data_IF_496482444854
#
_entry.id   IF_496482444854
#
_cell.length_a   1.000
_cell.length_b   1.000
_cell.length_c   1.000
_cell.angle_alpha   90.00
_cell.angle_beta   90.00
_cell.angle_gamma   90.00
#
_symmetry.space_group_name_H-M   'P 1'
#
loop_
_entity.id
_entity.type
_entity.pdbx_description
1 polymer ?
#
# COMPACT_ATOMS: atom_id res chain seq x y z
N UNK A 1 7.06 -16.61 -1.59
CA UNK A 1 5.71 -16.02 -1.67
C UNK A 1 6.36 -14.72 -3.01
N UNK A 2 5.65 -14.14 -3.96
CA UNK A 2 5.85 -13.18 -4.55
C UNK A 2 6.04 -11.75 -4.57
N UNK A 3 7.14 -10.81 -4.89
CA UNK A 3 7.09 -9.70 -4.19
C UNK A 3 7.85 -8.73 -5.66
N UNK A 4 6.87 -7.45 -5.60
CA UNK A 4 7.48 -6.90 -7.29
C UNK A 4 8.07 -5.72 -6.73
N UNK A 5 9.36 -5.44 -7.24
CA UNK A 5 10.13 -4.30 -7.38
C UNK A 5 10.22 -3.51 -8.59
N UNK A 6 11.08 -2.63 -7.73
CA UNK A 6 10.95 -1.11 -9.27
C UNK A 6 12.02 -0.37 -8.60
N UNK A 7 13.11 -0.81 -7.65
CA UNK A 7 14.21 0.23 -7.12
C UNK A 7 15.82 0.61 -8.35
N UNK A 8 15.30 -0.15 -9.22
CA UNK A 8 15.86 -0.01 -10.69
C UNK A 8 15.76 1.34 -11.35
N UNK A 9 14.57 1.55 -11.19
CA UNK A 9 13.90 2.96 -11.39
C UNK A 9 14.21 3.99 -10.55
N UNK A 10 15.27 4.92 -10.65
CA UNK A 10 15.70 5.41 -9.60
C UNK A 10 15.69 6.91 -9.75
N UNK A 11 14.80 8.02 -9.23
CA UNK A 11 14.30 8.97 -9.23
C UNK A 11 15.44 9.75 -8.74
N UNK A 12 15.81 10.49 -9.86
CA UNK A 12 17.17 11.77 -9.77
C UNK A 12 16.61 13.04 -8.94
N UNK A 13 16.48 12.53 -7.49
CA UNK A 13 16.23 13.40 -6.57
C UNK A 13 17.83 14.54 -5.88
N UNK A 14 17.35 15.89 -5.81
CA UNK A 14 18.56 16.88 -5.43
C UNK A 14 18.99 16.16 -4.17
N UNK A 15 20.27 17.00 -3.68
CA UNK A 15 21.05 16.29 -2.77
C UNK A 15 19.65 16.91 -1.33
N UNK A 16 19.98 16.09 -0.51
CA UNK A 16 19.62 16.69 0.92
C UNK A 16 18.19 16.61 0.79
N UNK A 17 16.98 15.89 -0.53
CA UNK A 17 15.36 15.42 -1.06
C UNK A 17 15.65 14.35 0.53
N UNK A 18 14.52 15.14 1.38
CA UNK A 18 13.76 14.16 2.48
C UNK A 18 13.34 12.70 1.99
N UNK A 19 13.20 12.45 0.92
CA UNK A 19 12.53 10.90 0.31
C UNK A 19 13.79 10.08 0.14
N UNK A 20 13.78 9.35 1.17
CA UNK A 20 14.60 8.20 1.42
C UNK A 20 15.14 6.72 0.10
N UNK A 21 15.44 7.53 -1.07
CA UNK A 21 15.28 6.51 -2.51
C UNK A 21 15.61 5.18 -1.93
N UNK A 22 16.95 5.08 -1.04
CA UNK A 22 17.98 4.03 -1.13
C UNK A 22 17.30 3.07 -0.40
N UNK A 23 16.09 2.91 0.53
CA UNK A 23 15.62 1.95 1.26
C UNK A 23 14.84 1.09 0.77
N UNK A 24 14.51 1.50 -1.13
CA UNK A 24 14.10 0.41 -1.64
C UNK A 24 14.66 -0.84 -2.01
N UNK A 25 16.05 -0.14 -2.58
CA UNK A 25 17.32 -1.27 -3.05
C UNK A 25 17.81 -1.97 -1.56
N UNK A 26 17.75 -0.85 -0.71
CA UNK A 26 18.64 -1.78 0.41
C UNK A 26 17.43 -2.96 0.71
N UNK A 27 16.33 -2.87 1.20
CA UNK A 27 15.12 -3.67 1.59
C UNK A 27 15.18 -4.70 0.60
N UNK A 28 15.38 -4.67 -0.71
CA UNK A 28 15.42 -5.89 -1.81
C UNK A 28 16.82 -6.53 -1.29
N UNK A 29 17.77 -6.21 -1.55
CA UNK A 29 19.01 -6.56 -1.09
C UNK A 29 18.70 -7.89 0.21
N UNK A 30 18.36 -7.27 1.37
CA UNK A 30 18.31 -7.95 2.41
C UNK A 30 16.95 -8.89 2.44
N UNK A 31 15.75 -8.74 1.75
CA UNK A 31 15.15 -9.89 1.24
C UNK A 31 15.48 -10.96 0.71
N UNK A 32 16.05 -10.47 -0.44
CA UNK A 32 17.13 -11.62 -1.31
C UNK A 32 18.09 -12.60 -0.54
N UNK A 33 18.88 -11.93 0.53
CA UNK A 33 19.88 -12.46 1.30
C UNK A 33 19.17 -13.33 2.45
N UNK A 34 18.21 -13.20 2.51
CA UNK A 34 17.60 -13.32 4.45
C UNK A 34 16.36 -13.98 3.92
N UNK A 35 15.65 -14.18 3.05
CA UNK A 35 14.49 -14.71 2.89
C UNK A 35 13.92 -15.25 1.45
N UNK A 36 14.82 -16.33 1.09
CA UNK A 36 15.06 -17.32 0.38
C UNK A 36 13.80 -18.34 -0.62
N UNK A 37 12.55 -18.03 0.04
CA UNK A 37 11.33 -18.24 -0.12
C UNK A 37 10.77 -17.17 -0.82
N UNK A 38 11.23 -15.79 -0.77
CA UNK A 38 10.55 -15.01 -1.74
C UNK A 38 10.95 -15.06 -2.92
N UNK A 39 10.08 -14.86 -3.92
CA UNK A 39 10.92 -14.62 -5.14
C UNK A 39 10.23 -13.03 -5.40
N UNK A 40 11.56 -12.60 -6.37
CA UNK A 40 11.70 -11.17 -6.90
C UNK A 40 11.26 -11.05 -8.51
N UNK A 41 10.06 -10.80 -8.78
CA UNK A 41 9.66 -10.39 -9.69
C UNK A 41 9.68 -8.56 -10.16
N UNK A 42 10.32 -8.16 -11.35
CA UNK A 42 10.30 -6.72 -11.70
C UNK A 42 8.90 -6.51 -11.98
N UNK A 43 8.74 -5.08 -11.00
CA UNK A 43 7.22 -4.27 -11.66
C UNK A 43 6.94 -4.40 -12.50
N UNK A 44 5.35 -4.36 -13.58
CA UNK A 44 4.87 -4.13 -14.39
C UNK A 44 4.93 -2.47 -14.34
N UNK A 45 4.75 -1.79 -15.58
CA UNK A 45 3.75 -0.43 -15.64
C UNK A 45 2.42 -0.74 -15.84
N UNK A 46 1.84 0.16 -14.74
CA UNK A 46 0.44 0.43 -15.13
C UNK A 46 -0.11 1.09 -16.34
N UNK A 47 -0.76 0.61 -17.72
CA UNK A 47 -1.32 1.40 -18.23
C UNK A 47 -2.67 2.41 -18.05
N UNK A 48 -2.46 3.18 -19.33
CA UNK A 48 -3.22 4.88 -19.18
C UNK A 48 -4.97 4.15 -18.75
N UNK A 49 -5.08 3.57 -19.23
CA UNK A 49 -6.59 2.56 -19.04
C UNK A 49 -6.56 2.11 -17.86
N UNK A 50 -5.62 1.19 -17.04
CA UNK A 50 -5.57 0.92 -15.67
C UNK A 50 -5.38 1.97 -14.23
N UNK A 51 -4.52 3.21 -14.97
CA UNK A 51 -4.84 4.68 -14.31
C UNK A 51 -6.08 4.99 -14.48
N UNK A 52 -6.68 5.11 -15.24
CA UNK A 52 -7.88 5.54 -15.34
C UNK A 52 -9.09 5.16 -14.95
N UNK A 53 -8.89 3.99 -14.57
CA UNK A 53 -9.53 3.54 -13.40
C UNK A 53 -9.84 4.15 -11.90
N UNK A 54 -9.18 4.98 -11.47
CA UNK A 54 -8.80 5.92 -10.58
C UNK A 54 -8.52 7.28 -10.82
N UNK A 55 -7.81 7.55 -11.76
CA UNK A 55 -7.13 9.29 -12.20
C UNK A 55 -8.15 9.62 -13.37
N UNK A 56 -8.33 11.08 -13.34
CA UNK A 56 -8.63 11.62 -14.21
C UNK A 56 -7.76 11.34 -15.55
N UNK A 57 -8.03 11.36 -16.66
CA UNK A 57 -6.77 11.03 -17.71
C UNK A 57 -6.28 12.25 -18.37
N UNK A 58 -7.09 13.35 -17.90
CA UNK A 58 -6.17 14.66 -18.16
C UNK A 58 -4.59 14.92 -17.00
N UNK A 59 -5.03 14.55 -16.24
CA UNK A 59 -3.96 14.46 -14.62
C UNK A 59 -2.98 13.28 -15.23
N UNK A 60 -3.59 11.89 -16.13
CA UNK A 60 -2.59 11.44 -16.35
C UNK A 60 -1.73 11.65 -17.42
N UNK A 61 -2.73 12.56 -18.70
CA UNK A 61 -1.23 12.73 -19.81
C UNK A 61 -0.26 14.35 -19.00
N UNK A 62 -0.99 14.80 -18.27
CA UNK A 62 -0.16 16.08 -17.32
C UNK A 62 1.17 15.35 -17.38
N UNK A 63 1.12 14.14 -15.96
CA UNK A 63 2.04 13.79 -15.51
C UNK A 63 3.19 12.99 -16.65
N UNK A 64 2.54 12.44 -17.54
CA UNK A 64 3.21 11.65 -18.84
C UNK A 64 3.99 12.76 -19.32
N UNK A 65 3.75 13.96 -19.82
CA UNK A 65 4.36 14.88 -21.16
C UNK A 65 4.76 15.95 -19.57
N UNK A 66 5.02 16.33 -18.94
CA UNK A 66 5.75 16.82 -17.73
C UNK A 66 4.65 18.49 -17.41
N UNK A 67 3.58 18.35 -18.16
CA UNK A 67 2.87 19.75 -18.46
C UNK A 67 2.06 20.19 -17.33
N UNK A 68 2.06 19.53 -15.97
CA UNK A 68 1.49 19.93 -14.69
C UNK A 68 2.00 21.42 -14.43
N UNK A 69 1.29 22.12 -13.71
CA UNK A 69 1.18 23.34 -13.24
C UNK A 69 2.43 23.50 -11.82
N UNK A 70 3.50 24.05 -11.76
CA UNK A 70 4.43 24.21 -10.74
C UNK A 70 4.16 23.94 -9.23
N UNK A 71 2.98 24.74 -9.09
CA UNK A 71 2.49 24.66 -7.88
C UNK A 71 2.09 22.67 -7.76
N UNK A 72 1.19 22.43 -8.49
CA UNK A 72 0.89 21.17 -8.35
C UNK A 72 1.89 19.74 -8.17
N UNK A 73 2.90 20.30 -9.42
CA UNK A 73 4.40 19.78 -8.74
C UNK A 73 4.85 19.43 -7.55
N UNK A 74 4.80 21.06 -7.08
CA UNK A 74 5.76 20.92 -5.69
C UNK A 74 4.83 20.49 -4.51
N UNK A 75 3.28 20.41 -4.93
CA UNK A 75 2.47 19.86 -4.09
C UNK A 75 2.52 17.63 -4.19
N UNK A 76 2.91 17.51 -5.03
CA UNK A 76 3.85 16.19 -5.13
C UNK A 76 4.88 15.61 -4.32
N UNK A 77 5.50 16.94 -4.40
CA UNK A 77 7.55 16.94 -3.90
C UNK A 77 8.46 16.13 -4.52
N UNK A 78 8.37 15.78 -5.87
CA UNK A 78 9.33 15.31 -6.33
C UNK A 78 9.31 16.50 -8.03
N UNK A 79 10.47 16.53 -8.10
CA UNK A 79 10.60 17.23 -9.35
C UNK A 79 10.40 16.58 -10.37
N UNK A 80 9.83 16.90 -11.56
CA UNK A 80 9.07 16.02 -12.58
C UNK A 80 10.19 15.59 -13.64
N UNK A 81 10.27 13.98 -14.10
CA UNK A 81 11.09 13.63 -14.92
C UNK A 81 10.59 12.57 -15.62
N UNK A 82 11.07 12.20 -16.42
CA UNK A 82 10.61 10.92 -17.30
C UNK A 82 11.21 9.98 -16.20
N UNK A 83 11.97 9.57 -15.58
CA UNK A 83 11.83 8.50 -14.60
C UNK A 83 11.65 8.56 -13.10
N UNK A 84 10.37 10.01 -13.04
CA UNK A 84 9.70 9.67 -11.96
C UNK A 84 7.94 9.34 -12.45
N UNK A 85 7.81 9.65 -13.78
CA UNK A 85 6.60 9.34 -14.28
C UNK A 85 6.44 7.94 -14.54
N UNK A 86 7.45 6.77 -15.29
CA UNK A 86 8.04 5.75 -15.15
C UNK A 86 7.45 4.94 -13.80
N UNK A 87 8.92 5.95 -12.65
CA UNK A 87 8.64 4.99 -11.89
C UNK A 87 7.00 4.99 -10.89
N UNK A 88 6.66 6.13 -11.11
CA UNK A 88 5.05 6.33 -10.69
C UNK A 88 4.19 5.00 -11.28
N UNK A 89 4.42 4.56 -12.49
CA UNK A 89 3.67 3.45 -12.94
C UNK A 89 4.23 2.34 -12.60
N UNK A 90 4.94 1.88 -12.22
CA UNK A 90 5.61 1.08 -11.98
C UNK A 90 5.39 0.44 -10.38
N UNK A 91 5.37 1.69 -9.29
CA UNK A 91 4.62 1.47 -8.13
C UNK A 91 3.64 1.02 -8.38
N UNK A 92 2.52 1.51 -9.12
CA UNK A 92 1.01 1.28 -9.11
C UNK A 92 0.78 -0.14 -9.57
N UNK A 93 1.44 -0.61 -10.86
CA UNK A 93 1.26 -1.93 -11.23
C UNK A 93 1.98 -2.97 -10.72
N UNK A 94 3.24 -3.11 -9.34
CA UNK A 94 3.31 -3.63 -8.99
C UNK A 94 2.04 -4.00 -7.22
N UNK A 95 1.50 -2.72 -7.12
CA UNK A 95 0.43 -3.47 -6.14
C UNK A 95 -1.02 -4.09 -6.81
N UNK A 96 -0.81 -3.57 -8.56
CA UNK A 96 -2.00 -4.40 -9.25
C UNK A 96 -1.40 -5.76 -8.96
N UNK A 97 -0.16 -6.33 -9.46
CA UNK A 97 0.15 -7.29 -9.23
C UNK A 97 0.18 -8.25 -8.18
N UNK A 98 0.27 -7.47 -7.54
CA UNK A 98 0.13 -8.51 -6.05
C UNK A 98 -1.26 -8.79 -5.65
N UNK A 99 -1.95 -7.89 -6.13
CA UNK A 99 -3.65 -8.25 -5.39
C UNK A 99 -4.00 -9.07 -6.74
N UNK A 100 -3.24 -9.18 -7.96
CA UNK A 100 -4.03 -10.24 -8.68
C UNK A 100 -3.65 -11.63 -8.47
N UNK A 101 -2.09 -11.88 -8.04
CA UNK A 101 -0.95 -13.12 -7.24
C UNK A 101 -2.31 -13.56 -5.92
N UNK A 102 -2.46 -12.38 -5.12
CA UNK A 102 -3.02 -12.73 -3.58
C UNK A 102 -4.40 -13.28 -4.04
N UNK A 103 -5.65 -12.95 -5.04
CA UNK A 103 -6.70 -13.53 -5.49
C UNK A 103 -6.69 -14.30 -6.16
N UNK A 104 -5.21 -15.00 -7.08
CA UNK A 104 -5.04 -16.16 -7.66
C UNK A 104 -5.85 -15.57 -9.15
N UNK A 105 -5.70 -14.37 -9.48
CA UNK A 105 -6.04 -13.69 -10.92
C UNK A 105 -5.30 -14.25 -12.17
N UNK A 106 -4.69 -14.96 -12.36
CA UNK A 106 -4.10 -14.87 -13.59
C UNK A 106 -4.09 -14.69 -14.67
N UNK A 107 -3.16 -14.74 -15.38
CA UNK A 107 -3.86 -14.71 -17.18
C UNK A 107 -4.39 -15.55 -17.82
N UNK A 108 -4.72 -16.36 -17.40
CA UNK A 108 -5.51 -17.79 -17.58
C UNK A 108 -6.50 -18.25 -16.86
N UNK A 109 -7.19 -17.46 -16.09
CA UNK A 109 -7.82 -17.53 -15.14
C UNK A 109 -7.69 -19.04 -14.17
N UNK A 110 -6.76 -19.57 -13.74
CA UNK A 110 -6.74 -20.68 -13.15
C UNK A 110 -5.35 -20.55 -12.61
N UNK A 111 -4.59 -19.49 -11.89
CA UNK A 111 -3.94 -19.16 -11.07
C UNK A 111 -4.34 -20.08 -9.57
N UNK A 112 -3.45 -20.59 -9.13
CA UNK A 112 -3.46 -21.11 -7.61
C UNK A 112 -3.32 -19.74 -6.85
N UNK A 113 -4.69 -19.48 -6.00
CA UNK A 113 -4.59 -18.15 -4.81
C UNK A 113 -3.43 -18.55 -4.42
N UNK A 114 -2.57 -17.33 -4.31
CA UNK A 114 -1.35 -17.28 -3.12
C UNK A 114 -1.87 -16.62 -1.72
N UNK A 115 -2.68 -16.42 -1.70
CA UNK A 115 -3.27 -15.61 -0.69
C UNK A 115 -2.96 -14.55 -0.07
N UNK A 116 -1.08 -14.20 0.06
CA UNK A 116 -0.19 -13.46 -0.21
C UNK A 116 0.70 -12.68 -0.86
N UNK A 117 0.86 -11.78 -1.28
CA UNK A 117 1.72 -11.18 -1.69
C UNK A 117 2.19 -9.18 -1.84
N UNK A 118 3.58 -8.77 -2.63
CA UNK A 118 4.03 -7.84 -2.04
C UNK A 118 3.91 -6.82 -2.86
N UNK A 119 4.14 -5.44 -2.83
CA UNK A 119 5.09 -4.35 -3.52
C UNK A 119 6.16 -4.25 -2.59
N UNK A 120 7.08 -3.64 -3.25
CA UNK A 120 8.01 -3.52 -2.39
C UNK A 120 8.48 -2.30 -1.88
N UNK A 121 7.76 -1.04 -2.44
CA UNK A 121 7.14 -0.29 -2.95
C UNK A 121 5.88 0.45 -2.64
N UNK A 122 4.95 1.23 -3.12
CA UNK A 122 3.60 1.21 -2.81
C UNK A 122 3.12 2.46 -1.92
N UNK A 123 2.05 2.05 -1.54
CA UNK A 123 1.28 3.47 -0.27
C UNK A 123 1.06 4.67 -1.22
N UNK A 124 1.20 5.06 -2.29
CA UNK A 124 0.75 6.21 -2.80
C UNK A 124 -0.50 6.78 -2.44
N UNK A 125 -1.08 6.83 -1.18
CA UNK A 125 -1.96 6.99 -0.75
C UNK A 125 -2.72 8.69 -0.54
N UNK A 126 -1.77 9.60 -0.80
CA UNK A 126 -1.95 11.11 -0.81
C UNK A 126 -2.50 11.36 -1.76
N UNK A 127 -2.43 10.72 -3.31
CA UNK A 127 -2.54 10.97 -4.48
C UNK A 127 -4.21 10.90 -4.59
N UNK A 128 -4.95 12.38 -5.34
CA UNK A 128 -6.37 12.00 -5.49
C UNK A 128 -6.42 11.66 -7.10
N UNK A 129 -7.88 11.68 -7.50
CA UNK A 129 -8.21 11.18 -8.79
C UNK A 129 -7.55 12.13 -9.82
N UNK A 130 -7.47 13.49 -9.37
CA UNK A 130 -6.63 15.02 -10.28
C UNK A 130 -5.82 15.48 -9.83
N UNK A 131 -4.76 14.97 -8.69
CA UNK A 131 -3.30 15.37 -8.17
C UNK A 131 -2.88 14.68 -7.56
N UNK A 132 -1.59 14.97 -7.60
CA UNK A 132 -0.65 14.12 -6.72
C UNK A 132 -0.72 14.86 -5.47
N UNK A 133 0.46 14.34 -4.00
CA UNK A 133 0.67 15.12 -3.11
C UNK A 133 1.61 14.27 -2.42
N UNK A 134 2.42 14.98 -1.16
CA UNK A 134 3.04 14.04 0.20
C UNK A 134 3.88 12.65 -0.75
N UNK A 135 4.47 13.02 -1.89
CA UNK A 135 5.30 11.95 -2.68
C UNK A 135 4.53 11.27 -3.47
N UNK A 136 3.78 11.06 -3.55
CA UNK A 136 2.38 10.07 -4.82
C UNK A 136 2.05 10.80 -5.37
N UNK A 137 2.25 10.08 -6.63
CA UNK A 137 1.68 10.62 -8.23
C UNK A 137 0.25 9.81 -8.73
N UNK A 138 0.66 8.57 -8.43
CA UNK A 138 -0.63 8.00 -8.79
C UNK A 138 -1.31 6.98 -7.23
N UNK A 139 -2.37 6.84 -7.19
CA UNK A 139 -2.91 6.05 -6.02
C UNK A 139 -2.54 4.76 -6.31
N UNK A 140 -1.74 4.26 -5.87
CA UNK A 140 -1.55 2.38 -6.07
C UNK A 140 -2.79 1.56 -5.90
N UNK A 141 -2.92 1.82 -4.10
CA UNK A 141 -3.99 0.99 -4.22
C UNK A 141 -5.51 1.33 -4.30
N UNK A 142 -6.10 2.58 -4.93
CA UNK A 142 -7.38 2.62 -5.64
C UNK A 142 -7.28 2.32 -7.03
N UNK A 143 -6.23 1.84 -7.81
CA UNK A 143 -5.98 1.73 -8.70
C UNK A 143 -6.24 0.23 -8.83
N UNK A 144 -5.38 -0.66 -7.98
CA UNK A 144 -5.54 -2.02 -7.81
C UNK A 144 -7.00 -1.98 -7.40
N UNK A 145 -7.35 -1.44 -6.64
CA UNK A 145 -8.80 -2.13 -5.65
C UNK A 145 -9.80 -2.06 -7.19
N UNK A 146 -9.58 -0.73 -7.83
CA UNK A 146 -10.85 -0.83 -9.48
C UNK A 146 -10.85 -2.00 -10.34
N UNK A 147 -9.46 -2.14 -10.90
CA UNK A 147 -8.83 -3.44 -11.70
C UNK A 147 -9.70 -4.78 -10.54
N UNK A 148 -8.85 -4.71 -9.65
CA UNK A 148 -9.33 -6.11 -9.37
C UNK A 148 -10.64 -6.72 -9.05
N UNK A 149 -11.35 -5.32 -9.16
CA UNK A 149 -13.52 -5.34 -9.06
C UNK A 149 -13.79 -5.73 -10.46
N UNK A 150 -13.19 -4.68 -11.94
CA UNK A 150 -13.39 -5.30 -12.98
C UNK A 150 -12.74 -6.48 -13.18
N UNK A 151 -11.66 -7.05 -13.01
CA UNK A 151 -10.98 -8.04 -13.53
C UNK A 151 -12.04 -9.65 -12.54
N UNK A 152 -12.56 -9.45 -11.46
CA UNK A 152 -13.53 -10.58 -10.73
C UNK A 152 -14.90 -9.96 -11.70
N UNK A 153 -15.40 -9.42 -11.87
CA UNK A 153 -16.51 -9.24 -12.62
C UNK A 153 -16.28 -9.96 -14.10
N UNK A 154 -15.60 -9.23 -14.59
CA UNK A 154 -15.44 -9.64 -15.83
C UNK A 154 -15.29 -11.40 -15.72
N UNK A 155 -14.64 -12.07 -14.69
CA UNK A 155 -14.52 -13.56 -15.16
C UNK A 155 -16.09 -14.17 -14.14
N UNK A 156 -16.13 -13.65 -13.09
CA UNK A 156 -17.28 -14.20 -11.95
C UNK A 156 -19.00 -13.60 -12.45
N UNK A 157 -19.08 -12.81 -13.10
CA UNK A 157 -20.02 -12.28 -13.41
C UNK A 157 -21.11 -12.90 -12.80
N UNK A 158 -21.26 -13.82 -13.38
CA UNK A 158 -22.39 -14.93 -13.16
C UNK A 158 -22.27 -16.11 -11.70
N UNK A 159 -21.73 -15.93 -11.14
CA UNK A 159 -21.18 -16.69 -10.37
C UNK A 159 -20.90 -16.80 -9.07
N UNK A 160 -20.37 -15.59 -8.98
CA UNK A 160 -20.08 -15.24 -7.91
C UNK A 160 -20.35 -13.47 -7.41
N UNK A 161 -21.15 -13.03 -6.29
CA UNK A 161 -20.90 -11.85 -5.98
C UNK A 161 -19.70 -10.44 -6.39
N UNK A 162 -20.16 -9.23 -6.86
CA UNK A 162 -19.05 -8.46 -6.78
C UNK A 162 -17.87 -8.12 -6.08
N UNK A 163 -16.67 -7.86 -6.26
CA UNK A 163 -15.63 -8.13 -5.11
C UNK A 163 -15.83 -7.29 -4.14
N UNK A 164 -16.01 -7.22 -3.19
CA UNK A 164 -16.00 -6.01 -1.87
C UNK A 164 -14.20 -5.84 -1.71
N UNK A 165 -13.58 -4.74 -1.29
CA UNK A 165 -12.27 -4.27 -0.87
C UNK A 165 -11.92 -3.54 0.08
N UNK A 166 -11.20 -4.07 1.18
CA UNK A 166 -10.74 -3.19 2.47
C UNK A 166 -9.76 -2.80 1.84
N UNK A 167 -9.47 -1.25 2.29
CA UNK A 167 -7.78 -0.70 2.22
C UNK A 167 -7.88 -0.94 3.34
N UNK A 168 -6.99 -1.27 3.99
CA UNK A 168 -6.42 -1.25 5.38
C UNK A 168 -4.73 -0.09 5.30
N UNK A 169 -4.83 0.64 5.66
CA UNK A 169 -3.95 2.18 5.83
C UNK A 169 -3.37 2.51 7.29
N UNK A 170 -2.40 1.71 7.47
CA UNK A 170 -1.88 1.92 9.13
C UNK A 170 -0.45 2.32 8.85
N UNK A 171 0.09 3.48 7.88
CA UNK A 171 0.86 4.57 7.55
C UNK A 171 0.58 5.86 8.50
N UNK A 172 1.48 6.42 9.36
CA UNK A 172 1.25 7.47 10.12
C UNK A 172 0.31 8.98 9.84
N UNK A 173 0.34 8.88 8.19
CA UNK A 173 -0.33 10.05 7.56
C UNK A 173 -1.62 9.26 6.87
N UNK A 174 -2.48 9.74 7.32
CA UNK A 174 -3.52 9.70 6.87
C UNK A 174 -3.60 9.91 5.41
N UNK A 175 -4.26 8.47 4.28
CA UNK A 175 -4.72 7.87 3.47
C UNK A 175 -5.90 9.03 2.84
N UNK A 176 -5.56 10.12 2.39
CA UNK A 176 -6.64 11.58 2.00
C UNK A 176 -6.96 11.39 0.82
N UNK A 177 -5.88 11.02 -0.27
CA UNK A 177 -6.13 11.30 -1.34
C UNK A 177 -7.14 9.81 -1.72
N UNK A 178 -6.88 8.12 -1.23
CA UNK A 178 -7.54 7.42 -0.78
C UNK A 178 -9.06 7.51 -0.80
N UNK A 179 -9.51 7.82 0.77
CA UNK A 179 -10.68 8.18 1.02
C UNK A 179 -11.24 9.24 -0.13
N UNK A 180 -11.01 10.20 -0.13
CA UNK A 180 -11.49 11.45 -1.32
C UNK A 180 -11.99 10.38 -2.77
N UNK A 181 -11.15 8.92 -3.46
CA UNK A 181 -11.38 8.53 -4.30
C UNK A 181 -12.86 7.77 -3.88
N UNK A 182 -12.45 7.19 -3.15
CA UNK A 182 -13.54 5.96 -2.68
C UNK A 182 -14.79 7.13 -1.76
N UNK A 183 -15.00 8.51 -1.25
CA UNK A 183 -16.01 8.60 -0.39
C UNK A 183 -17.44 8.49 -0.56
N UNK A 184 -17.54 7.96 -1.86
CA UNK A 184 -19.22 7.88 -2.18
C UNK A 184 -19.17 5.76 -2.53
N UNK A 185 -19.01 5.25 -2.43
CA UNK A 185 -18.31 3.68 -2.99
C UNK A 185 -18.72 2.64 -1.95
N UNK A 186 -19.79 2.43 -1.89
CA UNK A 186 -19.71 1.18 -0.81
C UNK A 186 -19.25 -0.41 -1.17
N UNK A 187 -18.63 -0.45 -2.30
CA UNK A 187 -18.15 -1.40 -2.73
C UNK A 187 -16.54 -1.36 -1.59
N UNK A 188 -15.84 -0.35 -1.64
CA UNK A 188 -14.44 -0.49 -1.05
C UNK A 188 -14.55 0.38 0.44
N UNK A 189 -13.96 -0.47 1.58
CA UNK A 189 -13.85 0.39 3.15
C UNK A 189 -12.40 0.87 2.89
N UNK A 190 -12.51 2.24 3.14
CA UNK A 190 -11.37 2.88 3.65
C UNK A 190 -11.31 2.77 5.17
N UNK A 191 -10.21 2.39 5.86
CA UNK A 191 -10.08 2.19 7.07
C UNK A 191 -8.37 3.03 6.90
N UNK A 192 -8.65 3.83 7.75
CA UNK A 192 -7.31 4.57 8.21
C UNK A 192 -6.60 4.93 9.77
N UNK A 193 -5.58 4.35 10.16
CA UNK A 193 -5.22 4.65 11.82
C UNK A 193 -4.31 5.37 11.55
N UNK A 194 -3.99 6.56 11.75
CA UNK A 194 -3.35 7.88 11.46
C UNK A 194 -2.94 8.29 13.26
N UNK A 195 -1.35 9.16 12.73
CA UNK A 195 -1.29 10.34 13.97
C UNK A 195 -2.51 11.53 13.39
N UNK A 196 -2.77 11.97 14.25
CA UNK A 196 -4.08 13.13 14.50
C UNK A 196 -3.54 14.30 14.19
N UNK A 197 -2.15 15.05 14.12
CA UNK A 197 -1.49 16.20 14.13
C UNK A 197 -0.08 15.63 12.89
N UNK A 198 -0.18 14.14 12.48
CA UNK A 198 0.64 13.63 11.09
C UNK A 198 -0.14 14.80 9.92
N UNK A 199 0.64 14.75 8.37
CA UNK A 199 0.14 15.16 6.99
C UNK A 199 -1.01 14.38 7.06
N UNK A 200 -2.15 14.47 6.20
CA UNK A 200 -2.38 15.91 6.01
C UNK A 200 -2.86 17.07 7.34
N UNK A 201 -2.45 18.26 6.95
CA UNK A 201 -3.02 18.83 8.14
C UNK A 201 -4.83 18.95 8.17
N UNK A 202 -5.29 19.25 7.06
CA UNK A 202 -6.78 19.22 6.21
C UNK A 202 -6.42 17.57 6.27
N UNK A 203 -7.85 17.10 6.95
CA UNK A 203 -7.99 15.71 6.51
C UNK A 203 -9.53 15.11 5.73
N UNK A 204 -9.49 14.41 5.12
CA UNK A 204 -10.55 13.60 4.30
C UNK A 204 -11.50 12.97 5.52
N UNK A 205 -12.68 12.80 4.89
CA UNK A 205 -13.63 11.31 5.64
C UNK A 205 -13.01 10.32 5.18
N UNK A 206 -12.86 8.98 5.76
CA UNK A 206 -12.60 7.83 5.50
C UNK A 206 -13.78 7.29 5.97
N UNK A 207 -14.37 5.34 5.72
CA UNK A 207 -14.94 4.65 6.26
C UNK A 207 -14.95 4.79 7.53
N UNK A 208 -13.85 4.67 7.89
CA UNK A 208 -13.47 4.47 9.44
C UNK A 208 -12.07 5.28 9.39
N UNK A 209 -11.71 6.06 10.27
CA UNK A 209 -10.83 7.07 10.36
C UNK A 209 -10.94 6.91 12.06
N UNK A 210 -8.93 6.90 12.49
CA UNK A 210 -8.40 6.17 13.90
C UNK A 210 -7.75 7.44 14.02
N UNK A 211 -8.11 8.55 14.75
CA UNK A 211 -6.91 9.35 15.01
C UNK A 211 -6.45 9.11 16.71
N UNK A 212 -4.79 9.01 16.35
CA UNK A 212 -3.82 8.85 17.40
C UNK A 212 -3.36 9.97 17.60
N UNK A 213 -2.61 10.46 19.13
CA UNK A 213 -2.41 11.48 19.84
C UNK A 213 -0.62 10.89 19.32
N UNK A 214 -0.32 12.17 19.48
CA UNK A 214 1.37 12.36 18.98
C UNK A 214 1.96 11.53 20.26
N UNK A 215 3.18 10.75 20.34
CA UNK A 215 3.79 10.12 21.31
C UNK A 215 3.13 8.57 21.64
N UNK A 216 1.67 8.39 21.09
CA UNK A 216 1.03 7.15 21.13
C UNK A 216 1.93 5.85 20.79
N UNK A 217 1.87 4.80 21.76
CA UNK A 217 3.21 3.79 21.65
C UNK A 217 2.04 2.50 21.94
N UNK A 218 2.99 1.48 21.78
CA UNK A 218 2.53 0.41 20.99
C UNK A 218 1.15 -0.43 21.48
N UNK A 219 1.21 -0.09 22.84
CA UNK A 219 -0.03 -0.80 23.93
C UNK A 219 -1.38 0.25 23.09
N UNK A 220 -1.12 1.36 23.17
CA UNK A 220 -2.48 2.34 22.81
C UNK A 220 -2.88 2.10 21.36
N UNK A 221 -1.66 2.07 20.57
CA UNK A 221 -2.37 1.72 18.90
C UNK A 221 -2.86 0.40 18.98
N UNK A 222 -2.32 -0.66 19.57
CA UNK A 222 -3.12 -2.33 18.89
C UNK A 222 -4.49 -2.23 19.63
N UNK A 223 -4.78 -1.00 20.80
CA UNK A 223 -5.94 -1.84 21.41
C UNK A 223 -7.00 -0.50 20.18
N UNK A 224 -6.60 0.56 19.38
CA UNK A 224 -6.76 1.27 18.99
C UNK A 224 -7.32 0.41 17.45
N UNK A 225 -6.29 -0.49 17.12
CA UNK A 225 -6.20 -1.53 15.97
C UNK A 225 -7.19 -2.12 15.92
N UNK A 226 -7.31 -3.06 16.95
CA UNK A 226 -7.98 -4.01 17.36
C UNK A 226 -9.57 -3.30 17.45
N UNK A 227 -9.85 -2.18 17.94
CA UNK A 227 -11.36 -1.58 18.04
C UNK A 227 -11.46 -1.34 15.87
N UNK A 228 -10.61 -0.63 15.62
CA UNK A 228 -10.57 -0.59 13.83
C UNK A 228 -10.99 -2.19 13.15
N UNK A 229 -10.57 -2.70 13.58
CA UNK A 229 -10.49 -4.13 13.12
C UNK A 229 -12.15 -5.10 12.99
N UNK A 230 -12.57 -4.71 14.56
CA UNK A 230 -13.82 -5.15 15.08
C UNK A 230 -14.93 -4.47 14.02
N UNK A 231 -14.70 -3.25 14.30
CA UNK A 231 -15.47 -1.88 13.12
C UNK A 231 -15.71 -2.78 11.74
N UNK A 232 -14.67 -2.80 11.37
CA UNK A 232 -14.59 -3.32 9.61
C UNK A 232 -15.33 -4.68 9.63
N UNK A 233 -14.77 -5.48 10.42
CA UNK A 233 -15.67 -6.69 10.45
C UNK A 233 -17.05 -6.50 10.62
N UNK A 234 -17.48 -5.78 11.52
CA UNK A 234 -18.93 -5.39 11.81
C UNK A 234 -19.65 -4.45 11.06
N UNK A 235 -19.18 -3.96 9.85
CA UNK A 235 -19.34 -3.35 8.75
C UNK A 235 -19.45 -3.87 7.43
N UNK A 236 -17.98 -4.58 6.93
CA UNK A 236 -18.11 -4.57 5.81
C UNK A 236 -17.36 -6.01 5.52
N UNK A 237 -17.45 -7.13 4.33
CA UNK A 237 -17.26 -8.35 4.47
C UNK A 237 -16.56 -8.42 3.32
N UNK A 238 -14.84 -7.93 3.26
CA UNK A 238 -13.98 -8.09 2.22
C UNK A 238 -13.78 -9.51 1.89
N UNK A 239 -13.60 -8.96 -0.08
CA UNK A 239 -13.01 -10.59 -0.52
C UNK A 239 -11.41 -10.67 -0.21
N UNK A 240 -11.02 -9.26 -1.03
CA UNK A 240 -9.64 -8.55 -0.74
C UNK A 240 -9.25 -7.66 0.03
N UNK A 241 -7.90 -7.62 0.58
CA UNK A 241 -7.35 -6.70 1.62
C UNK A 241 -6.28 -5.95 0.81
N UNK A 242 -6.22 -4.66 0.56
CA UNK A 242 -5.17 -3.79 0.19
C UNK A 242 -4.28 -3.45 1.51
N UNK A 243 -2.82 -3.28 2.17
CA UNK A 243 -2.56 -3.39 3.34
C UNK A 243 -1.52 -2.33 2.70
N UNK A 244 -1.71 -1.09 3.52
CA UNK A 244 -0.35 -0.54 3.53
C UNK A 244 0.22 -0.29 4.95
N UNK A 245 1.17 -1.42 4.94
CA UNK A 245 2.27 -1.23 5.94
C UNK A 245 3.47 -0.12 5.90
N UNK A 246 3.14 1.30 6.30
CA UNK A 246 3.96 1.99 6.55
C UNK A 246 4.80 1.91 7.48
N UNK A 247 6.24 2.17 7.77
CA UNK A 247 7.20 2.06 8.55
C UNK A 247 7.28 3.35 9.46
N UNK A 248 6.60 4.26 9.16
CA UNK A 248 6.77 5.99 9.89
C UNK A 248 5.82 5.94 10.71
N UNK A 249 4.67 4.88 11.48
CA UNK A 249 4.58 5.02 12.52
C UNK A 249 5.98 4.76 13.87
N UNK A 250 6.97 4.30 13.60
CA UNK A 250 7.79 3.78 14.38
C UNK A 250 8.84 5.05 14.52
N UNK A 251 9.23 4.81 16.29
CA UNK A 251 9.83 5.79 17.18
C UNK A 251 11.03 6.55 16.60
N UNK A 252 11.64 6.23 16.05
CA UNK A 252 12.59 6.48 14.88
C UNK A 252 12.40 7.83 13.35
N UNK A 253 11.34 7.67 13.03
CA UNK A 253 10.83 7.99 12.17
C UNK A 253 10.93 9.51 12.27
N UNK A 254 11.33 10.28 11.01
CA UNK A 254 11.75 12.13 11.27
C UNK A 254 9.84 12.35 10.94
N UNK A 255 9.26 11.72 10.33
CA UNK A 255 7.81 12.38 9.75
C UNK A 255 6.21 12.51 10.49
N UNK A 256 7.01 10.84 11.29
CA UNK A 256 5.89 10.04 12.27
C UNK A 256 6.07 11.09 13.52
N UNK A 257 4.95 10.85 14.17
CA UNK A 257 4.67 11.42 15.79
C UNK A 257 4.35 10.26 16.20
N UNK A 258 3.96 9.50 16.13
CA UNK A 258 3.70 8.03 16.86
C UNK A 258 4.89 8.02 17.19
N UNK A 259 4.80 6.60 18.16
CA UNK A 259 6.16 5.91 19.13
C UNK A 259 6.38 4.91 18.92
N UNK A 260 5.84 3.85 18.42
CA UNK A 260 5.75 2.03 18.02
C UNK A 260 7.39 1.83 18.16
N UNK A 261 7.63 0.48 18.93
CA UNK A 261 8.85 0.17 18.47
C UNK A 261 8.71 -0.82 17.29
N UNK A 262 10.21 -1.69 17.31
CA UNK A 262 9.97 -2.87 15.94
C UNK A 262 9.02 -3.68 16.68
N UNK A 263 8.77 -4.40 17.93
CA UNK A 263 8.08 -5.44 18.10
C UNK A 263 6.39 -4.72 18.20
N UNK A 264 6.20 -3.73 18.61
CA UNK A 264 5.15 -2.85 18.13
C UNK A 264 4.42 -3.38 16.76
N UNK A 265 5.40 -2.84 16.12
CA UNK A 265 5.42 -2.75 14.14
C UNK A 265 4.97 -4.09 13.96
N UNK A 266 5.69 -5.26 14.31
CA UNK A 266 5.51 -6.38 14.08
C UNK A 266 4.41 -6.96 14.39
N UNK A 267 4.22 -6.55 16.02
CA UNK A 267 2.61 -6.93 16.43
C UNK A 267 1.21 -6.24 15.38
N UNK A 268 1.11 -5.18 14.87
CA UNK A 268 0.33 -4.50 14.21
C UNK A 268 0.22 -5.36 12.76
N UNK A 269 1.56 -5.64 12.03
CA UNK A 269 1.33 -6.35 11.39
C UNK A 269 0.72 -8.09 10.98
N UNK A 270 1.60 -8.26 12.25
CA UNK A 270 0.76 -9.87 12.22
C UNK A 270 -0.60 -9.32 12.50
N UNK A 271 -0.71 -8.59 13.41
CA UNK A 271 -2.59 -8.77 13.48
C UNK A 271 -3.25 -8.63 12.62
N UNK A 272 -2.81 -7.66 11.09
CA UNK A 272 -3.33 -7.26 10.14
C UNK A 272 -3.91 -8.50 9.48
N UNK A 273 -2.19 -9.60 9.62
CA UNK A 273 -2.23 -10.92 8.35
C UNK A 273 -3.13 -11.79 9.11
N UNK A 274 -3.14 -12.02 10.34
CA UNK A 274 -3.95 -12.93 11.54
C UNK A 274 -5.49 -12.62 10.99
N UNK A 275 -5.99 -11.64 11.07
CA UNK A 275 -7.39 -11.16 10.77
C UNK A 275 -7.67 -11.41 9.42
N UNK A 276 -7.12 -11.22 8.53
CA UNK A 276 -6.96 -11.80 7.11
C UNK A 276 -7.05 -13.31 6.91
N UNK A 277 -6.37 -13.79 7.77
CA UNK A 277 -6.03 -15.53 7.48
C UNK A 277 -7.37 -16.14 8.29
N UNK A 278 -7.84 -15.81 9.02
CA UNK A 278 -8.78 -16.17 9.95
C UNK A 278 -10.37 -16.24 9.21
N UNK A 279 -10.32 -15.30 8.33
CA UNK A 279 -11.60 -14.73 7.19
C UNK A 279 -11.09 -15.62 6.27
N UNK A 280 -9.86 -16.25 5.79
CA UNK A 280 -10.26 -16.57 4.33
C UNK A 280 -10.16 -15.57 3.08
N UNK A 281 -9.13 -14.18 3.64
CA UNK A 281 -9.81 -12.93 3.16
C UNK A 281 -8.49 -13.11 2.53
N UNK A 282 -7.74 -13.25 1.28
CA UNK A 282 -6.28 -12.68 0.31
C UNK A 282 -5.78 -11.37 0.46
N UNK A 283 -4.71 -11.22 0.69
CA UNK A 283 -3.97 -10.02 0.73
C UNK A 283 -3.08 -9.44 0.29
N UNK A 284 -3.07 -8.27 -0.46
CA UNK A 284 -1.77 -7.91 -1.28
C UNK A 284 -1.38 -6.62 -0.05
N UNK A 285 0.04 -6.45 -0.18
CA UNK A 285 0.60 -5.76 0.85
C UNK A 285 1.71 -4.78 0.24
N UNK A 286 1.53 -3.52 0.72
CA UNK A 286 2.70 -2.76 0.02
C UNK A 286 3.33 -2.09 1.38
N UNK A 287 4.67 -1.51 1.37
CA UNK A 287 5.53 -0.72 1.90
C UNK A 287 5.60 0.95 2.66
N UNK A 288 4.81 1.34 1.93
CA UNK A 288 4.25 3.00 2.16
C UNK A 288 5.34 3.50 2.65
N UNK A 289 4.58 4.21 3.79
CA UNK A 289 5.73 5.43 4.22
C UNK A 289 7.18 4.91 5.11
N UNK A 290 8.00 5.52 5.94
CA UNK A 290 8.87 5.25 6.15
C UNK A 290 10.05 6.29 5.97
N UNK A 291 10.61 7.46 6.80
CA UNK A 291 11.53 8.28 6.46
C UNK A 291 12.22 8.71 7.69
N UNK A 292 13.25 7.46 8.68
CA UNK A 292 13.31 7.35 9.71
C UNK A 292 15.27 8.20 9.51
N UNK A 293 15.77 8.79 10.21
CA UNK A 293 16.80 9.36 10.50
C UNK A 293 18.12 8.12 10.15
N UNK A 294 18.43 7.59 10.58
CA UNK A 294 18.88 6.00 10.02
C UNK A 294 17.93 5.10 8.78
N UNK A 295 18.11 5.17 7.60
CA UNK A 295 17.40 4.08 7.24
C UNK A 295 17.51 2.61 6.99
N UNK A 296 18.27 1.86 7.60
CA UNK A 296 18.66 0.64 7.86
C UNK A 296 17.36 0.59 9.12
N UNK A 297 17.28 1.44 9.90
CA UNK A 297 15.86 1.05 10.97
C UNK A 297 14.70 0.86 10.14
N UNK A 298 14.71 2.25 9.19
CA UNK A 298 13.76 1.85 8.46
C UNK A 298 13.57 0.37 7.56
N UNK A 299 14.17 0.63 6.65
CA UNK A 299 14.49 -0.88 6.27
C UNK A 299 14.24 -2.39 7.43
N UNK A 300 14.62 -2.27 8.25
CA UNK A 300 14.69 -3.68 9.87
C UNK A 300 12.97 -3.41 9.77
N UNK A 301 12.42 -2.63 9.95
CA UNK A 301 11.09 -2.46 10.21
C UNK A 301 10.00 -3.09 8.60
N UNK A 302 10.82 -2.80 7.77
CA UNK A 302 9.58 -3.18 6.69
C UNK A 302 10.02 -5.32 6.28
N UNK A 303 11.71 -5.16 6.66
CA UNK A 303 11.82 -6.85 6.34
C UNK A 303 10.91 -7.33 7.29
N UNK A 304 10.81 -6.89 8.43
CA UNK A 304 10.20 -7.95 9.67
C UNK A 304 8.76 -7.68 9.23
N UNK A 305 7.65 -7.16 8.20
CA UNK A 305 6.83 -7.12 7.67
C UNK A 305 6.88 -8.39 6.79
N UNK A 306 8.10 -8.37 5.77
CA UNK A 306 8.19 -9.53 4.89
C UNK A 306 8.17 -10.60 5.69
N UNK A 307 8.70 -10.42 6.89
CA UNK A 307 8.68 -11.75 7.89
C UNK A 307 7.68 -12.63 8.03
N UNK A 308 6.77 -11.46 8.80
CA UNK A 308 5.12 -11.76 8.77
C UNK A 308 4.73 -11.94 7.58
N UNK A 309 4.55 -11.60 6.75
CA UNK A 309 3.91 -11.84 5.28
C UNK A 309 4.47 -13.47 4.79
N UNK A 310 5.77 -13.51 5.11
CA UNK A 310 5.94 -14.80 4.71
C UNK A 310 5.05 -15.90 5.67
N UNK A 311 5.07 -16.31 7.02
CA UNK A 311 4.59 -16.93 7.80
C UNK A 311 3.21 -17.06 7.14
N UNK A 312 2.36 -16.17 6.80
CA UNK A 312 1.05 -16.34 6.29
C UNK A 312 0.96 -16.88 5.35
N UNK A 313 1.42 -16.64 3.85
CA UNK A 313 1.89 -17.08 2.77
C UNK A 313 2.53 -18.09 2.84
N UNK A 314 3.26 -19.02 3.80
CA UNK A 314 3.38 -20.46 3.62
C UNK A 314 2.14 -21.65 4.79
N UNK A 315 1.01 -20.66 5.21
CA UNK A 315 0.04 -21.48 5.92
C UNK A 315 -1.06 -21.47 4.45
N UNK A 316 -0.90 -19.98 3.94
CA UNK A 316 -1.83 -19.93 2.79
C UNK A 316 -1.75 -21.19 1.91
N UNK A 317 -0.34 -21.52 1.44
CA UNK A 317 0.46 -22.89 0.71
C UNK A 317 0.00 -23.93 0.99
N UNK A 318 -0.03 -24.22 2.30
CA UNK A 318 -0.24 -25.54 3.30
C UNK A 318 -1.57 -25.72 2.78
N UNK A 319 -2.68 -24.77 3.16
CA UNK A 319 -4.25 -25.13 2.81
C UNK A 319 -4.94 -25.38 1.14
N UNK A 320 -3.77 -24.84 0.24
CA UNK A 320 -4.02 -25.34 -1.08
C UNK A 320 -3.20 -27.03 -1.78
N UNK A 321 -2.75 -27.44 -0.56
CA UNK A 321 -2.31 -28.67 -0.92
C UNK A 321 -3.10 -30.12 -0.20
N UNK A 322 -4.34 -29.22 0.71
CA UNK A 322 -5.38 -30.42 1.03
C UNK A 322 -6.42 -30.20 0.15
#
# INVERSE_FOLDING_TARGET
MQAFYADHFVLPLPEGHRFPMAKYKLLRDRVVREMTGVEMLQAPAASDGELALAHNPDYIAAITHGTLAASSQREIGFPWSLAMAERARRSVGATVAAARLALGLGSHGQEQRQGVAANMAGGTHHAYAHKGGGFCVFNDVAVAARLMQAEWTRLYRNTRPPLQVAIIDLDVHQGNGTASIFANDASVFTLSVHGARNFPFRKEASDLDVELPDGCQDAAYMEALEHALDELQRRFQPGLVLFLAGADPFEGDRLGRLKLTYDGLEARDRRVFDWAWQRRIPLAFCMAGGYGLNIDETVQVQLNTFRVAFEYWCKWAQMNIL
#
